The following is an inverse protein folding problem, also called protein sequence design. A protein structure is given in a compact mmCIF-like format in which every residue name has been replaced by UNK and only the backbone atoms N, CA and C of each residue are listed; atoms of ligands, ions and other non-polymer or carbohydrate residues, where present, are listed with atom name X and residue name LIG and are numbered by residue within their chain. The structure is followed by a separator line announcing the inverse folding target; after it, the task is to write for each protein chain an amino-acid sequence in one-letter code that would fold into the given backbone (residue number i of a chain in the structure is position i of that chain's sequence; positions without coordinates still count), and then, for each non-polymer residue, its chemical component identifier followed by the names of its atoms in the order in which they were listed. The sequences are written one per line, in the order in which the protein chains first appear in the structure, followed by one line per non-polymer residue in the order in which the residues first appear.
data_IF_793070341159
#
_entry.id   IF_793070341159
#
_cell.length_a   1.000
_cell.length_b   1.000
_cell.length_c   1.000
_cell.angle_alpha   90.00
_cell.angle_beta   90.00
_cell.angle_gamma   90.00
#
_symmetry.space_group_name_H-M   'P 1'
#
loop_
_entity.id
_entity.type
_entity.pdbx_description
1 polymer ?
#
# COMPACT_ATOMS: atom_id res chain seq x y z
N UNK A 1 3.21 -22.33 -10.58
CA UNK A 1 3.10 -24.21 -10.23
C UNK A 1 3.53 -24.64 -12.44
N UNK A 2 4.39 -25.28 -12.61
CA UNK A 2 4.32 -25.61 -14.44
C UNK A 2 4.40 -26.74 -14.90
N UNK A 3 4.05 -27.42 -15.58
CA UNK A 3 4.38 -28.85 -16.27
C UNK A 3 5.50 -29.16 -16.89
N UNK A 4 6.30 -29.69 -16.51
CA UNK A 4 7.73 -29.53 -18.21
C UNK A 4 7.87 -31.11 -18.21
N UNK A 5 8.35 -31.48 -19.33
CA UNK A 5 8.80 -32.07 -19.96
C UNK A 5 10.33 -31.99 -19.96
N UNK A 6 10.97 -33.73 -18.92
CA UNK A 6 12.34 -33.44 -18.58
C UNK A 6 12.98 -34.55 -20.14
N UNK A 7 13.88 -33.87 -20.21
CA UNK A 7 14.57 -34.43 -21.73
C UNK A 7 16.13 -35.24 -21.02
N UNK A 8 15.64 -36.93 -21.68
CA UNK A 8 16.69 -37.89 -21.39
C UNK A 8 17.72 -37.83 -21.76
N UNK A 9 18.87 -36.83 -21.64
CA UNK A 9 20.13 -37.42 -21.99
C UNK A 9 20.99 -37.74 -21.16
N UNK A 10 21.73 -38.81 -21.61
CA UNK A 10 22.44 -39.60 -21.32
C UNK A 10 24.01 -38.96 -20.66
N UNK A 11 24.14 -37.94 -20.91
CA UNK A 11 25.97 -37.23 -20.94
C UNK A 11 25.91 -35.86 -20.18
N UNK A 12 24.49 -35.76 -19.59
CA UNK A 12 24.68 -34.27 -18.68
C UNK A 12 24.58 -34.29 -17.24
N UNK A 13 25.14 -33.73 -16.49
CA UNK A 13 24.80 -34.15 -14.84
C UNK A 13 23.68 -33.10 -14.55
N UNK A 14 23.09 -32.22 -15.41
CA UNK A 14 21.82 -31.49 -15.04
C UNK A 14 21.06 -31.87 -15.88
N UNK A 15 19.77 -32.07 -15.16
CA UNK A 15 18.69 -32.53 -16.47
C UNK A 15 17.90 -31.11 -17.00
N UNK A 16 18.05 -31.18 -18.24
CA UNK A 16 16.94 -30.47 -19.10
C UNK A 16 15.76 -30.36 -19.33
N UNK A 17 15.10 -29.72 -19.22
CA UNK A 17 13.66 -29.43 -19.03
C UNK A 17 13.25 -28.57 -19.91
N UNK A 18 11.68 -28.55 -20.69
CA UNK A 18 10.67 -27.72 -21.08
C UNK A 18 9.20 -27.36 -20.70
N UNK A 19 9.10 -26.52 -20.16
CA UNK A 19 7.73 -26.01 -19.79
C UNK A 19 6.71 -26.40 -20.70
N UNK A 20 5.71 -27.10 -20.77
CA UNK A 20 4.78 -27.26 -21.59
C UNK A 20 3.71 -27.02 -21.59
N UNK A 21 3.58 -26.29 -20.11
CA UNK A 21 2.18 -25.76 -19.48
C UNK A 21 2.63 -25.25 -18.27
N UNK A 22 1.85 -23.98 -18.25
CA UNK A 22 1.40 -23.48 -17.15
C UNK A 22 0.24 -23.76 -16.45
N UNK A 23 0.85 -24.33 -14.83
CA UNK A 23 -0.80 -24.38 -14.48
C UNK A 23 -1.22 -23.73 -13.19
N UNK A 24 -0.23 -22.98 -12.75
CA UNK A 24 -0.68 -21.79 -12.04
C UNK A 24 0.47 -20.21 -12.04
N UNK A 25 -0.34 -18.83 -12.07
CA UNK A 25 0.71 -18.13 -12.29
C UNK A 25 1.46 -17.75 -10.96
N UNK A 26 2.57 -17.36 -10.39
CA UNK A 26 2.14 -17.10 -9.10
C UNK A 26 2.18 -15.88 -8.52
N UNK A 27 2.30 -14.71 -9.66
CA UNK A 27 1.97 -13.47 -9.75
C UNK A 27 0.47 -13.19 -11.10
N UNK A 28 -0.23 -12.97 -10.42
CA UNK A 28 -1.08 -12.61 -11.49
C UNK A 28 -1.82 -11.05 -11.62
N UNK A 29 -1.10 -10.26 -10.49
CA UNK A 29 -1.41 -8.65 -10.53
C UNK A 29 -0.06 -8.22 -10.90
N UNK A 30 -0.39 -6.60 -11.21
CA UNK A 30 0.95 -6.28 -11.70
C UNK A 30 0.49 -4.62 -11.81
N UNK A 31 1.94 -3.67 -11.32
CA UNK A 31 1.63 -2.13 -11.22
C UNK A 31 2.36 -2.03 -12.44
N UNK A 32 1.67 -0.73 -13.11
CA UNK A 32 2.61 0.00 -14.13
C UNK A 32 1.83 1.08 -14.83
N UNK A 33 2.32 1.90 -15.34
CA UNK A 33 2.07 2.97 -16.14
C UNK A 33 1.14 2.78 -17.40
N UNK A 34 -0.48 2.67 -17.79
CA UNK A 34 -0.70 3.13 -18.82
C UNK A 34 -0.95 4.12 -19.74
N UNK A 35 -0.15 3.43 -21.01
CA UNK A 35 -0.52 4.00 -22.24
C UNK A 35 -1.24 3.69 -22.94
N UNK A 36 -2.79 4.73 -23.14
CA UNK A 36 -4.35 4.70 -24.22
C UNK A 36 -4.00 5.10 -25.38
N UNK A 37 -4.13 4.45 -26.17
CA UNK A 37 -4.83 4.40 -27.33
C UNK A 37 -6.38 4.63 -27.39
N UNK A 38 -6.69 4.92 -28.79
CA UNK A 38 -8.45 4.99 -29.29
C UNK A 38 -9.12 3.93 -28.25
N UNK A 39 -8.92 2.86 -28.25
CA UNK A 39 -9.94 1.95 -28.20
C UNK A 39 -9.49 0.82 -27.21
N UNK A 40 -7.62 0.68 -26.68
CA UNK A 40 -7.12 -0.40 -25.95
C UNK A 40 -6.13 0.47 -25.03
N UNK A 41 -5.63 -0.15 -24.11
CA UNK A 41 -4.58 0.27 -23.72
C UNK A 41 -3.60 -0.45 -23.48
N UNK A 42 -1.60 -0.33 -23.15
CA UNK A 42 -1.22 -1.21 -22.76
C UNK A 42 -0.46 -0.77 -21.21
N UNK A 43 -0.01 -1.76 -20.78
CA UNK A 43 0.45 -1.18 -19.37
C UNK A 43 1.86 -2.15 -19.53
N UNK A 44 2.97 -0.63 -18.91
CA UNK A 44 4.40 -1.01 -18.92
C UNK A 44 4.66 -1.49 -17.46
N UNK A 45 4.93 -2.70 -17.21
CA UNK A 45 5.53 -2.74 -15.88
C UNK A 45 6.55 -2.53 -15.18
N UNK A 46 7.27 -2.42 -14.30
CA UNK A 46 8.28 -2.05 -13.80
C UNK A 46 8.90 -3.46 -13.28
N UNK A 47 8.06 -4.58 -13.24
CA UNK A 47 8.61 -6.24 -12.71
C UNK A 47 9.52 -6.41 -13.90
N UNK A 48 10.61 -6.94 -13.88
CA UNK A 48 11.63 -7.13 -14.48
C UNK A 48 11.04 -8.92 -15.14
N UNK A 49 10.12 -9.34 -14.38
CA UNK A 49 9.76 -10.90 -14.69
C UNK A 49 9.13 -10.76 -15.75
N UNK A 50 8.07 -9.64 -16.18
CA UNK A 50 7.33 -9.09 -16.78
C UNK A 50 7.97 -8.77 -18.68
N UNK A 51 8.37 -9.33 -18.94
CA UNK A 51 9.19 -8.69 -20.37
C UNK A 51 8.40 -8.14 -21.34
N UNK A 52 6.39 -8.14 -21.33
CA UNK A 52 6.40 -7.52 -22.55
C UNK A 52 5.01 -6.42 -21.85
N UNK A 53 4.20 -5.56 -22.46
CA UNK A 53 3.37 -4.79 -22.00
C UNK A 53 1.78 -5.35 -21.94
N UNK A 54 1.09 -5.37 -21.03
CA UNK A 54 -0.19 -5.94 -21.02
C UNK A 54 -1.06 -4.99 -21.48
N UNK A 55 -1.61 -6.14 -22.53
CA UNK A 55 -2.95 -5.49 -23.46
C UNK A 55 -3.88 -5.18 -22.75
N UNK A 56 -5.10 -4.21 -22.57
CA UNK A 56 -5.65 -4.29 -21.99
C UNK A 56 -7.24 -3.49 -23.02
N UNK A 57 -8.34 -4.19 -23.33
CA UNK A 57 -9.24 -3.43 -24.28
C UNK A 57 -9.86 -2.75 -23.67
N UNK A 58 -10.30 -1.57 -24.11
CA UNK A 58 -11.09 -0.73 -23.67
C UNK A 58 -12.59 -0.75 -22.43
N UNK A 59 -12.98 -1.75 -22.81
CA UNK A 59 -13.97 -1.99 -21.97
C UNK A 59 -13.77 -2.75 -20.32
N UNK A 60 -12.09 -2.65 -20.50
CA UNK A 60 -11.77 -3.13 -18.96
C UNK A 60 -10.60 -1.99 -18.55
N UNK A 61 -10.74 -0.87 -18.95
CA UNK A 61 -9.68 0.06 -18.60
C UNK A 61 -10.32 0.49 -17.41
N UNK A 62 -11.49 0.40 -16.85
CA UNK A 62 -11.90 1.01 -15.91
C UNK A 62 -11.10 2.49 -14.91
N UNK A 63 -11.98 3.45 -15.98
CA UNK A 63 -11.53 4.63 -15.83
C UNK A 63 -10.44 5.25 -15.64
N UNK A 64 -9.47 4.58 -16.17
CA UNK A 64 -7.94 4.91 -16.15
C UNK A 64 -7.52 5.65 -17.41
N UNK A 65 -6.89 6.40 -17.29
CA UNK A 65 -6.62 7.75 -18.48
C UNK A 65 -5.21 7.49 -18.71
N UNK A 66 -4.93 8.25 -19.97
CA UNK A 66 -3.06 7.75 -20.41
C UNK A 66 -2.42 8.49 -19.37
N UNK A 67 -1.02 7.72 -18.68
CA UNK A 67 0.02 8.08 -17.87
C UNK A 67 -0.46 7.31 -16.61
N UNK A 68 -1.84 7.28 -16.43
CA UNK A 68 -2.47 6.81 -14.91
C UNK A 68 -1.03 5.61 -14.28
N UNK A 69 -1.09 5.31 -13.63
CA UNK A 69 -0.47 4.35 -12.65
C UNK A 69 -1.56 3.29 -12.32
N UNK A 70 -1.14 2.01 -12.74
CA UNK A 70 -2.79 1.11 -12.23
C UNK A 70 -2.66 0.03 -11.82
N UNK A 71 -3.29 -0.49 -11.19
CA UNK A 71 -2.73 -1.93 -11.58
C UNK A 71 -3.65 -3.13 -12.02
N UNK A 72 -3.47 -4.27 -12.86
CA UNK A 72 -3.20 -4.31 -13.67
C UNK A 72 -3.53 -5.69 -13.21
N UNK A 73 -4.96 -6.93 -13.48
CA UNK A 73 -4.47 -7.90 -13.13
C UNK A 73 -4.48 -8.54 -14.97
N UNK A 74 -3.68 -9.77 -15.04
CA UNK A 74 -3.47 -10.86 -15.93
C UNK A 74 -4.59 -11.78 -15.85
N UNK A 75 -5.25 -12.02 -17.37
CA UNK A 75 -6.08 -12.63 -17.07
C UNK A 75 -5.98 -14.14 -18.49
N UNK A 76 -5.31 -13.55 -19.58
CA UNK A 76 -4.73 -14.60 -20.00
C UNK A 76 -4.19 -14.16 -21.45
N UNK A 77 -2.70 -15.32 -21.82
CA UNK A 77 -1.85 -15.37 -21.78
C UNK A 77 -1.94 -16.11 -23.39
N UNK A 78 -2.60 -15.91 -24.51
CA UNK A 78 -2.94 -16.97 -25.63
C UNK A 78 -1.37 -17.44 -26.15
N UNK A 79 -0.30 -18.06 -26.25
CA UNK A 79 0.31 -19.33 -26.96
C UNK A 79 0.91 -18.64 -28.46
N UNK A 80 0.01 -17.79 -28.93
CA UNK A 80 0.20 -16.76 -30.72
C UNK A 80 0.15 -15.29 -30.15
N UNK A 81 -0.19 -15.40 -28.82
CA UNK A 81 -0.42 -13.49 -28.13
C UNK A 81 1.63 -12.85 -27.98
N UNK A 82 1.77 -12.12 -28.99
CA UNK A 82 2.96 -11.15 -28.39
C UNK A 82 2.88 -10.58 -26.91
N UNK A 83 2.14 -9.91 -26.40
CA UNK A 83 0.95 -9.43 -25.88
C UNK A 83 0.14 -10.10 -24.53
N UNK A 84 0.56 -10.41 -23.38
CA UNK A 84 -1.05 -10.99 -22.55
C UNK A 84 -2.14 -9.86 -22.37
N UNK A 85 -3.40 -10.72 -22.38
CA UNK A 85 -4.74 -9.69 -21.82
C UNK A 85 -4.86 -9.18 -20.06
N UNK A 86 -5.10 -8.17 -20.18
CA UNK A 86 -5.62 -7.99 -18.66
C UNK A 86 -6.39 -6.92 -18.69
N UNK A 87 -6.80 -6.70 -17.27
CA UNK A 87 -8.12 -5.62 -16.77
C UNK A 87 -7.37 -4.86 -15.92
N UNK A 88 -7.50 -3.30 -15.72
CA UNK A 88 -7.58 -2.51 -14.67
C UNK A 88 -8.38 -3.19 -13.58
N UNK A 89 -7.73 -3.44 -12.49
CA UNK A 89 -8.24 -3.73 -10.90
C UNK A 89 -8.64 -1.88 -10.42
N UNK A 90 -7.57 -1.78 -10.46
CA UNK A 90 -7.76 -0.26 -9.62
C UNK A 90 -6.64 0.91 -9.83
N UNK A 91 -7.28 2.12 -10.45
CA UNK A 91 -6.60 3.40 -11.10
C UNK A 91 -5.53 3.74 -9.02
N UNK A 92 -4.29 3.70 -9.47
CA UNK A 92 -3.92 4.12 -8.28
C UNK A 92 -3.51 5.39 -7.87
N UNK A 93 -3.32 6.51 -9.49
CA UNK A 93 -2.89 7.49 -9.41
C UNK A 93 -1.80 8.35 -10.49
N UNK A 94 -1.09 9.81 -10.25
CA UNK A 94 -0.40 10.04 -11.38
C UNK A 94 0.60 9.47 -10.49
N UNK A 95 2.26 9.38 -11.74
CA UNK A 95 2.97 8.94 -11.06
C UNK A 95 4.25 10.24 -10.90
N UNK A 96 4.90 10.28 -9.60
CA UNK A 96 5.42 11.13 -8.65
C UNK A 96 4.76 11.39 -7.50
N UNK A 97 3.14 11.34 -7.35
CA UNK A 97 2.48 11.46 -6.28
C UNK A 97 2.69 10.84 -5.47
N UNK A 98 3.35 11.06 -3.52
CA UNK A 98 3.74 10.31 -3.06
C UNK A 98 2.64 9.13 -2.69
N UNK A 99 1.41 9.69 -2.57
CA UNK A 99 0.46 8.42 -1.78
C UNK A 99 0.24 7.28 -3.23
N UNK A 100 0.45 8.01 -4.43
CA UNK A 100 0.81 7.12 -5.83
C UNK A 100 1.86 5.84 -5.58
N UNK A 101 2.71 6.35 -5.16
CA UNK A 101 4.37 5.44 -5.12
C UNK A 101 3.84 4.37 -4.09
N UNK A 102 3.69 5.38 -3.03
CA UNK A 102 3.93 4.10 -1.73
C UNK A 102 2.22 2.96 -2.09
N UNK A 103 1.28 3.69 -2.57
CA UNK A 103 0.32 2.56 -2.84
C UNK A 103 0.55 1.44 -4.33
N UNK A 104 1.62 1.82 -4.89
CA UNK A 104 1.95 1.10 -6.14
C UNK A 104 3.62 0.23 -5.39
N UNK A 105 4.17 0.34 -4.33
CA UNK A 105 4.57 -0.59 -3.94
C UNK A 105 4.07 -1.64 -2.75
N UNK A 106 2.75 -0.92 -2.25
CA UNK A 106 2.57 -2.06 -1.58
C UNK A 106 1.63 -3.03 -1.93
N UNK A 107 0.78 -2.70 -3.15
CA UNK A 107 0.52 -3.10 -4.33
C UNK A 107 1.11 -4.17 -5.19
N UNK A 108 2.41 -4.13 -5.63
CA UNK A 108 3.58 -4.60 -6.28
C UNK A 108 3.83 -6.11 -5.42
N UNK A 109 3.99 -6.13 -4.20
CA UNK A 109 4.38 -6.86 -2.96
C UNK A 109 3.16 -7.39 -2.23
N UNK A 110 2.03 -7.03 -3.33
CA UNK A 110 0.66 -7.68 -2.37
C UNK A 110 -0.04 -7.52 -1.22
N UNK A 111 0.61 -6.00 -0.36
CA UNK A 111 -0.04 -5.70 0.75
C UNK A 111 -0.83 -4.69 0.55
N UNK A 112 -1.73 -4.66 1.73
CA UNK A 112 -2.69 -3.78 1.47
C UNK A 112 -2.83 -2.49 1.57
N UNK A 113 -3.39 -2.01 0.45
CA UNK A 113 -3.36 -0.20 0.41
C UNK A 113 -4.25 0.34 0.31
N UNK A 114 -5.49 -0.38 0.66
CA UNK A 114 -6.68 0.23 1.20
C UNK A 114 -7.05 -0.06 2.75
N UNK A 115 -8.42 0.63 3.01
CA UNK A 115 -8.70 0.27 4.18
C UNK A 115 -10.41 -0.39 3.71
N UNK A 116 -10.76 -1.29 4.41
CA UNK A 116 -12.26 -1.61 4.06
C UNK A 116 -13.56 -0.11 4.47
N UNK A 117 -14.19 -0.63 3.37
CA UNK A 117 -14.79 0.98 3.72
C UNK A 117 -15.68 1.04 4.57
N UNK A 118 -16.25 -0.09 5.35
CA UNK A 118 -16.53 -0.22 6.92
C UNK A 118 -15.49 0.26 7.44
N UNK A 119 -14.35 -0.21 7.82
CA UNK A 119 -13.33 0.69 8.68
C UNK A 119 -13.05 2.39 8.17
N UNK A 120 -13.53 2.62 6.95
CA UNK A 120 -13.10 4.08 7.02
C UNK A 120 -14.23 4.88 7.51
N UNK A 121 -15.70 4.26 7.29
CA UNK A 121 -16.99 5.03 7.53
C UNK A 121 -16.40 4.89 9.07
N UNK A 122 -16.22 3.82 9.71
CA UNK A 122 -16.31 3.78 11.38
C UNK A 122 -15.08 5.00 11.76
N UNK A 123 -13.79 5.05 11.39
CA UNK A 123 -13.32 5.78 11.40
C UNK A 123 -13.29 7.32 11.35
N UNK A 124 -14.32 7.41 10.35
CA UNK A 124 -15.00 9.00 10.08
C UNK A 124 -16.11 9.19 11.13
N UNK A 125 -16.07 8.13 12.29
CA UNK A 125 -17.28 8.68 13.13
C UNK A 125 -16.48 8.81 13.96
N UNK A 126 -15.62 8.61 14.65
CA UNK A 126 -15.04 9.29 15.46
C UNK A 126 -14.78 10.73 15.92
N UNK A 127 -15.46 10.90 17.46
CA UNK A 127 -15.74 12.13 17.25
C UNK A 127 -14.36 12.88 18.16
N UNK A 128 -13.16 13.65 17.36
CA UNK A 128 -11.85 13.97 17.90
C UNK A 128 -11.86 15.07 18.43
N UNK A 129 -12.77 15.90 19.25
CA UNK A 129 -13.29 16.54 20.29
C UNK A 129 -12.70 15.81 21.32
N UNK A 130 -11.68 17.32 22.03
CA UNK A 130 -11.34 16.94 23.55
C UNK A 130 -12.71 17.19 24.32
N UNK A 131 -13.54 17.06 24.93
CA UNK A 131 -14.15 17.09 25.96
C UNK A 131 -14.11 17.65 27.34
N UNK A 132 -14.56 18.19 28.08
CA UNK A 132 -14.18 19.05 29.39
C UNK A 132 -14.25 17.71 30.30
N UNK A 133 -15.06 16.59 30.08
CA UNK A 133 -15.22 15.78 31.15
C UNK A 133 -13.92 14.69 30.92
N UNK A 134 -12.87 15.10 29.31
CA UNK A 134 -11.38 14.18 29.20
C UNK A 134 -10.67 14.95 30.08
N UNK A 135 -10.68 16.69 29.65
CA UNK A 135 -9.87 17.13 30.23
C UNK A 135 -10.07 16.95 31.92
N UNK A 136 -11.22 16.89 32.82
CA UNK A 136 -10.67 16.66 34.19
C UNK A 136 -10.61 15.43 34.80
N UNK A 137 -10.49 14.03 33.72
CA UNK A 137 -9.76 12.73 33.93
C UNK A 137 -8.75 13.08 33.36
N UNK A 138 -7.65 13.74 32.81
CA UNK A 138 -6.36 13.58 32.69
C UNK A 138 -5.76 15.32 33.55
N UNK A 139 -4.14 14.98 33.79
CA UNK A 139 -3.45 15.98 34.26
C UNK A 139 -3.06 16.91 33.37
N UNK A 140 -3.61 18.06 33.81
CA UNK A 140 -3.40 19.00 32.52
C UNK A 140 -1.83 19.96 32.23
N UNK A 141 -1.37 19.57 31.29
CA UNK A 141 0.23 20.27 31.25
C UNK A 141 -0.14 21.59 30.33
N UNK A 142 -1.38 22.10 30.23
CA UNK A 142 -1.39 22.92 29.03
C UNK A 142 -0.28 24.24 29.83
N UNK A 143 0.05 24.29 30.79
CA UNK A 143 1.00 25.37 31.70
C UNK A 143 2.40 24.77 32.46
N UNK A 144 2.82 23.92 31.92
CA UNK A 144 3.96 22.66 32.02
C UNK A 144 4.71 22.80 30.58
N UNK A 145 5.63 24.30 30.63
CA UNK A 145 7.38 23.51 29.45
C UNK A 145 6.94 22.25 28.68
N UNK A 146 6.26 22.26 27.68
CA UNK A 146 6.29 20.73 26.70
C UNK A 146 6.31 20.94 25.17
N UNK A 147 7.10 20.10 24.87
CA UNK A 147 8.30 20.37 23.40
C UNK A 147 8.34 19.02 22.77
N UNK A 148 8.25 18.99 21.53
CA UNK A 148 8.67 18.08 20.75
C UNK A 148 10.22 17.95 19.89
N UNK A 149 10.36 16.84 19.15
CA UNK A 149 11.86 17.06 18.82
C UNK A 149 11.61 15.95 17.68
N UNK A 150 11.17 16.75 16.33
CA UNK A 150 10.57 16.07 15.13
C UNK A 150 11.21 16.46 14.14
N UNK A 151 11.42 15.49 12.60
CA UNK A 151 12.04 16.14 11.44
C UNK A 151 10.78 17.28 11.73
N UNK A 152 11.74 18.22 10.87
CA UNK A 152 11.28 19.92 9.76
C UNK A 152 9.84 19.40 9.14
N UNK A 153 9.60 18.18 8.47
CA UNK A 153 8.31 18.10 7.59
C UNK A 153 7.47 17.01 8.40
N UNK A 154 7.99 16.78 9.77
CA UNK A 154 6.59 15.55 10.20
C UNK A 154 5.26 16.48 10.26
N UNK A 155 4.01 15.37 10.53
CA UNK A 155 3.37 15.79 9.95
C UNK A 155 1.85 15.22 11.40
N UNK A 156 2.63 14.69 11.78
CA UNK A 156 2.25 13.66 13.65
C UNK A 156 3.26 13.87 14.38
N UNK A 157 2.52 14.04 16.01
CA UNK A 157 3.34 14.14 16.94
C UNK A 157 3.32 13.26 17.76
N UNK A 158 4.12 11.93 17.93
CA UNK A 158 3.37 10.92 18.44
C UNK A 158 3.96 10.92 20.18
N UNK A 159 5.20 11.48 20.10
CA UNK A 159 5.88 11.73 21.60
C UNK A 159 5.59 13.49 21.69
N UNK A 160 5.91 13.74 23.22
CA UNK A 160 6.27 14.77 23.85
C UNK A 160 7.36 15.14 24.96
N UNK A 161 7.90 15.94 25.57
CA UNK A 161 9.20 16.04 26.28
C UNK A 161 7.93 16.92 27.34
N UNK A 162 8.14 16.77 28.66
CA UNK A 162 7.88 18.32 29.78
C UNK A 162 8.89 17.95 30.63
N UNK A 163 9.21 19.58 31.12
CA UNK A 163 10.21 19.88 32.04
C UNK A 163 9.75 20.73 33.00
N UNK A 164 9.31 20.52 34.44
CA UNK A 164 9.19 21.92 35.23
C UNK A 164 10.07 21.47 36.63
N UNK A 165 10.86 22.61 37.08
CA UNK A 165 11.19 22.77 38.60
C UNK A 165 10.31 22.57 39.77
N UNK A 166 10.10 21.71 40.21
CA UNK A 166 9.42 21.85 41.77
C UNK A 166 10.09 22.71 43.16
N UNK A 167 9.17 22.61 43.52
CA UNK A 167 9.17 23.71 44.90
C UNK A 167 10.62 23.42 45.88
N UNK A 168 10.55 21.95 45.77
CA UNK A 168 11.82 21.28 46.81
C UNK A 168 12.71 21.41 45.63
N UNK A 169 13.28 21.93 44.77
CA UNK A 169 14.58 22.17 44.21
C UNK A 169 14.79 21.12 43.15
N UNK A 170 14.18 19.67 43.19
CA UNK A 170 13.84 18.93 42.41
C UNK A 170 13.35 19.17 40.98
N UNK A 171 13.84 18.43 39.49
CA UNK A 171 13.32 18.99 38.61
C UNK A 171 11.60 17.26 37.69
N UNK A 172 10.98 17.84 37.62
CA UNK A 172 9.77 17.11 36.90
C UNK A 172 10.60 16.79 35.37
N UNK A 173 10.81 15.42 35.01
CA UNK A 173 10.42 15.28 33.55
C UNK A 173 9.21 13.95 33.29
N UNK A 174 8.30 14.88 32.28
CA UNK A 174 7.40 14.09 32.16
C UNK A 174 8.00 13.16 30.12
N UNK A 175 7.44 12.12 29.93
CA UNK A 175 7.60 11.89 28.95
C UNK A 175 6.23 11.12 28.51
N UNK A 176 5.63 11.61 27.28
CA UNK A 176 3.79 11.66 26.85
C UNK A 176 3.59 11.04 26.21
N UNK A 177 3.16 10.43 25.31
CA UNK A 177 2.78 9.30 24.22
C UNK A 177 1.42 9.92 23.60
N UNK A 178 0.79 9.65 22.41
CA UNK A 178 -0.53 9.86 22.24
C UNK A 178 -0.92 8.85 22.67
N UNK A 179 -2.26 9.19 23.14
CA UNK A 179 -3.43 8.13 23.58
C UNK A 179 -4.44 7.54 22.50
N UNK A 180 -3.41 6.68 21.82
CA UNK A 180 -4.30 6.33 20.43
C UNK A 180 -5.46 5.17 21.40
N UNK A 181 -5.20 4.69 22.11
CA UNK A 181 -6.47 4.04 23.23
C UNK A 181 -7.67 4.88 23.57
N UNK A 182 -7.13 5.85 22.97
CA UNK A 182 -8.74 6.61 23.29
C UNK A 182 -9.99 6.83 22.91
N UNK A 183 -9.09 6.67 21.14
CA UNK A 183 -9.94 6.93 19.94
C UNK A 183 -9.56 5.27 19.87
N UNK A 184 -9.01 3.93 19.81
CA UNK A 184 -9.38 2.69 18.78
C UNK A 184 -9.48 2.08 20.13
N UNK A 185 -10.03 1.74 20.27
CA UNK A 185 -11.05 1.00 21.63
C UNK A 185 -11.12 -0.69 21.52
N UNK A 186 -10.75 -1.77 22.31
CA UNK A 186 -10.45 -2.94 21.94
C UNK A 186 -12.01 -3.97 21.65
N UNK A 187 -11.60 -4.46 20.42
CA UNK A 187 -12.74 -5.45 19.61
C UNK A 187 -13.59 -4.44 18.97
N UNK A 188 -13.20 -3.37 18.54
CA UNK A 188 -13.99 -2.17 17.12
C UNK A 188 -13.58 -2.75 16.19
N UNK A 189 -14.06 -2.65 15.16
CA UNK A 189 -13.45 -2.66 13.57
C UNK A 189 -12.30 -2.03 13.54
N UNK A 190 -11.56 -1.07 14.26
CA UNK A 190 -10.42 -0.60 13.78
C UNK A 190 -9.16 -1.37 14.75
N UNK A 191 -9.48 -1.91 15.97
CA UNK A 191 -8.37 -3.45 16.34
C UNK A 191 -7.77 -4.07 15.43
#
# INVERSE_FOLDING_TARGET
KVKVYIYNKRSSRKPEAEVIEIIERAKTEFVGVIDIQKNFGFVTTANAKMYTDIFVPKNKLNDAQHGDVVLVKLEDWPKKADSPFGSVIKVLGKPGEHDTEIHAILAEYGLPYDFPVEVDAFANKIDTSITQEEITKRRDMRNVLTFTIDPKDAKDFDDALSFQVLENGNYEIGVHIADVSHYVKEGTILD
#
